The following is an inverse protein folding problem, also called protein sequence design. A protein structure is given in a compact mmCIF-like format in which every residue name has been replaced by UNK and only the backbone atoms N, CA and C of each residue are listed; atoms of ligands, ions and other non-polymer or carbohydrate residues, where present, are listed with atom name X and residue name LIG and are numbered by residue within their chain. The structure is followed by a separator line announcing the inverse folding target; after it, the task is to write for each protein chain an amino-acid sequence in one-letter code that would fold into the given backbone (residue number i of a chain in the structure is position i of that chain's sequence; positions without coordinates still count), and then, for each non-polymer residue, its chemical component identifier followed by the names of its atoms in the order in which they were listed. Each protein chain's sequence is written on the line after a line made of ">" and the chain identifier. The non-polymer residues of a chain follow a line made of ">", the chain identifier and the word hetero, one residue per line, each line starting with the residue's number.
data_IF_277558660633
#
_entry.id   IF_277558660633
#
_cell.length_a   1.000
_cell.length_b   1.000
_cell.length_c   1.000
_cell.angle_alpha   90.00
_cell.angle_beta   90.00
_cell.angle_gamma   90.00
#
_symmetry.space_group_name_H-M   'P 1'
#
loop_
_entity.id
_entity.type
_entity.pdbx_description
1 polymer ?
#
# COMPACT_ATOMS: atom_id res chain seq x y z
N UNK A 1 21.94 -0.24 11.03
CA UNK A 1 20.75 -1.41 10.90
C UNK A 1 20.18 -1.61 9.08
N UNK A 2 20.79 -2.82 8.72
CA UNK A 2 20.11 -2.12 7.02
C UNK A 2 18.47 -2.46 7.01
N UNK A 3 18.41 -1.16 5.83
CA UNK A 3 16.81 -0.79 5.61
C UNK A 3 16.09 -1.98 4.92
N UNK A 4 14.92 -2.54 5.54
CA UNK A 4 14.18 -3.34 4.72
C UNK A 4 13.63 -3.09 2.99
N UNK A 5 13.52 -3.80 2.31
CA UNK A 5 12.78 -3.61 1.15
C UNK A 5 11.49 -4.43 1.29
N UNK A 6 10.70 -3.33 0.52
CA UNK A 6 9.25 -3.89 0.34
C UNK A 6 8.55 -3.87 -1.01
N UNK A 7 8.32 -4.98 -1.46
CA UNK A 7 7.79 -4.63 -2.10
C UNK A 7 5.93 -4.83 -2.36
N UNK A 8 5.26 -3.93 -3.12
CA UNK A 8 3.57 -4.00 -2.86
C UNK A 8 3.13 -3.76 -4.66
N UNK A 9 2.20 -4.79 -4.36
CA UNK A 9 1.71 -4.93 -5.64
C UNK A 9 0.06 -4.14 -5.56
N UNK A 10 0.08 -3.56 -6.64
CA UNK A 10 -1.20 -2.75 -6.57
C UNK A 10 -1.60 -3.20 -8.16
N UNK A 11 -2.78 -3.98 -8.37
CA UNK A 11 -3.80 -3.55 -9.76
C UNK A 11 -5.27 -2.87 -8.95
N UNK A 12 -5.20 -1.65 -10.46
CA UNK A 12 -5.98 -0.49 -10.34
C UNK A 12 -7.12 -0.75 -10.84
N UNK A 13 -8.45 -1.49 -10.23
CA UNK A 13 -9.71 -1.89 -9.81
C UNK A 13 -10.73 -0.56 -9.90
N UNK A 14 -10.62 -0.04 -8.58
CA UNK A 14 -11.48 1.36 -8.32
C UNK A 14 -10.49 2.79 -8.52
N UNK A 15 -10.45 3.36 -10.50
CA UNK A 15 -9.92 4.44 -10.43
C UNK A 15 -8.37 4.47 -9.62
N UNK A 16 -8.95 5.64 -8.59
CA UNK A 16 -7.85 6.27 -7.62
C UNK A 16 -8.08 5.41 -6.33
N UNK A 17 -8.59 4.94 -5.91
CA UNK A 17 -8.81 4.33 -4.72
C UNK A 17 -7.45 3.26 -4.07
N UNK A 18 -7.72 2.48 -4.96
CA UNK A 18 -6.13 1.26 -4.83
C UNK A 18 -5.05 2.02 -5.01
N UNK A 19 -4.72 2.87 -6.20
CA UNK A 19 -3.26 4.09 -6.34
C UNK A 19 -2.74 4.47 -4.99
N UNK A 20 -4.38 5.11 -4.33
CA UNK A 20 -3.60 6.26 -3.25
C UNK A 20 -3.78 5.30 -2.54
N UNK A 21 -4.49 4.51 -1.73
CA UNK A 21 -4.03 3.79 -0.38
C UNK A 21 -2.21 3.15 -0.51
N UNK A 22 -2.33 2.70 -1.72
CA UNK A 22 -0.81 1.35 -2.06
C UNK A 22 0.37 3.13 -1.92
N UNK A 23 0.41 4.01 -2.50
CA UNK A 23 1.12 5.20 -2.10
C UNK A 23 1.23 5.91 -1.35
N UNK A 24 0.01 6.18 -0.16
CA UNK A 24 0.00 6.78 1.41
C UNK A 24 1.21 5.32 1.77
N UNK A 25 0.83 4.42 1.74
CA UNK A 25 1.53 3.45 2.38
C UNK A 25 3.03 3.11 2.41
N UNK A 26 2.72 3.29 0.63
CA UNK A 26 4.41 3.44 0.15
C UNK A 26 5.31 4.70 1.05
N UNK A 27 4.75 5.88 0.84
CA UNK A 27 5.23 6.75 1.32
C UNK A 27 5.70 7.06 2.75
N UNK A 28 4.69 6.29 3.82
CA UNK A 28 4.62 6.02 5.12
C UNK A 28 5.58 5.06 5.69
N UNK A 29 6.32 4.27 4.80
CA UNK A 29 7.17 3.01 4.68
C UNK A 29 8.10 3.37 4.62
N UNK A 30 8.57 4.51 3.50
CA UNK A 30 9.69 5.11 2.97
C UNK A 30 10.20 6.08 4.31
N UNK A 31 9.16 6.69 4.66
CA UNK A 31 9.65 7.75 5.86
C UNK A 31 10.04 7.08 7.10
N UNK A 32 9.39 5.97 7.56
CA UNK A 32 10.14 4.78 8.42
C UNK A 32 11.17 4.92 8.25
N UNK A 33 12.05 5.07 7.25
CA UNK A 33 13.55 4.38 6.63
C UNK A 33 13.32 2.91 5.55
N UNK A 34 12.11 2.24 5.69
CA UNK A 34 12.21 1.60 4.30
C UNK A 34 12.35 1.90 3.18
N UNK A 35 12.84 0.99 2.00
CA UNK A 35 13.00 0.98 1.23
C UNK A 35 11.72 0.23 -0.03
N UNK A 36 11.18 1.21 -0.42
CA UNK A 36 9.83 0.82 -0.92
C UNK A 36 9.73 0.50 -3.01
N UNK A 37 9.30 -0.61 -3.17
CA UNK A 37 9.26 -0.46 -4.45
C UNK A 37 7.58 -0.79 -4.62
N UNK A 38 7.01 0.26 -5.73
CA UNK A 38 5.41 0.14 -5.86
C UNK A 38 5.36 -0.61 -7.16
N UNK A 39 4.83 -1.72 -7.57
CA UNK A 39 4.69 -2.24 -8.66
C UNK A 39 3.07 -2.00 -8.54
N UNK A 40 2.80 -1.33 -10.22
CA UNK A 40 1.24 -1.19 -10.55
C UNK A 40 1.25 -1.03 -12.01
N UNK A 41 0.05 -1.60 -12.16
CA UNK A 41 -0.52 -2.11 -13.16
C UNK A 41 -0.58 -0.72 -14.50
N UNK A 42 -1.39 0.42 -13.38
CA UNK A 42 -1.25 1.32 -14.50
C UNK A 42 -0.91 2.80 -13.48
N UNK A 43 -0.55 3.40 -13.36
CA UNK A 43 0.46 4.32 -12.58
C UNK A 43 -0.09 6.05 -13.16
N UNK A 44 -1.09 5.53 -14.09
CA UNK A 44 -1.12 7.21 -14.47
C UNK A 44 -1.93 8.29 -13.84
N UNK A 45 -2.54 7.73 -13.09
CA UNK A 45 -3.20 8.91 -11.67
C UNK A 45 -1.79 9.21 -10.90
N UNK A 46 -0.78 8.84 -10.79
CA UNK A 46 0.43 9.41 -10.09
C UNK A 46 0.71 10.40 -10.26
N UNK A 47 0.45 10.57 -12.04
CA UNK A 47 1.28 11.74 -12.63
C UNK A 47 0.60 13.27 -12.17
N UNK A 48 -0.48 13.06 -11.26
CA UNK A 48 -1.10 14.57 -11.06
C UNK A 48 -1.57 14.23 -9.32
N UNK A 49 -1.72 12.74 -8.62
CA UNK A 49 -1.44 12.68 -7.00
C UNK A 49 -0.71 12.80 -6.29
N UNK A 50 0.61 12.67 -6.93
CA UNK A 50 2.28 12.38 -6.88
C UNK A 50 2.89 13.16 -7.50
N UNK A 51 2.85 14.19 -8.72
CA UNK A 51 3.78 14.53 -9.86
C UNK A 51 5.41 14.77 -9.18
N UNK A 52 5.92 14.70 -8.15
CA UNK A 52 6.86 15.22 -6.96
C UNK A 52 7.70 13.59 -6.99
N UNK A 53 6.83 12.53 -7.12
CA UNK A 53 7.18 11.10 -6.58
C UNK A 53 7.85 11.43 -4.92
N UNK A 54 8.02 10.16 -4.18
CA UNK A 54 8.63 10.23 -2.99
C UNK A 54 10.01 9.55 -3.14
N UNK A 55 10.98 10.29 -1.91
CA UNK A 55 12.09 9.46 -1.68
C UNK A 55 12.24 8.58 -1.05
N UNK A 56 12.61 7.32 -1.42
CA UNK A 56 12.46 5.86 -1.16
C UNK A 56 11.59 5.40 -1.62
N UNK A 57 10.54 5.64 -2.50
CA UNK A 57 9.73 5.05 -3.13
C UNK A 57 9.95 4.85 -4.74
N UNK A 58 9.87 4.07 -5.09
CA UNK A 58 10.24 2.85 -6.60
C UNK A 58 8.80 2.79 -7.22
N UNK A 59 8.14 3.27 -8.16
CA UNK A 59 7.11 2.82 -8.69
C UNK A 59 7.62 2.53 -10.67
N UNK A 60 7.46 1.19 -10.36
CA UNK A 60 7.56 0.43 -11.51
C UNK A 60 6.14 -0.44 -12.09
N UNK A 61 6.31 -0.95 -13.24
CA UNK A 61 5.51 -2.04 -13.43
C UNK A 61 5.73 -3.43 -13.35
N UNK A 62 4.71 -4.35 -13.44
CA UNK A 62 4.65 -5.91 -12.97
C UNK A 62 6.04 -6.69 -13.69
N UNK A 63 7.15 -6.66 -12.91
CA UNK A 63 8.18 -7.76 -13.61
C UNK A 63 8.40 -8.72 -12.71
N UNK A 64 8.36 -9.97 -13.09
CA UNK A 64 8.51 -11.14 -12.84
C UNK A 64 9.99 -11.24 -12.68
N UNK A 65 10.85 -11.25 -13.18
CA UNK A 65 12.60 -11.03 -13.13
C UNK A 65 13.12 -10.31 -12.33
N UNK A 66 12.38 -9.56 -10.78
CA UNK A 66 12.96 -8.67 -10.06
C UNK A 66 12.65 -9.70 -8.64
N UNK A 67 13.77 -9.66 -7.66
CA UNK A 67 14.20 -10.44 -6.79
C UNK A 67 13.14 -9.65 -5.59
N UNK A 68 12.72 -10.81 -5.06
CA UNK A 68 11.66 -10.00 -3.74
C UNK A 68 12.88 -9.37 -2.82
N UNK A 69 11.96 -8.25 -2.16
CA UNK A 69 12.27 -8.17 -0.93
C UNK A 69 12.34 -8.56 0.44
N UNK A 70 12.28 -8.13 1.27
CA UNK A 70 11.82 -8.85 2.80
C UNK A 70 10.83 -8.88 3.00
N UNK A 71 9.80 -7.84 2.64
CA UNK A 71 8.64 -7.90 2.90
C UNK A 71 7.48 -7.97 1.21
N UNK A 72 6.61 -8.54 1.47
CA UNK A 72 5.87 -8.64 -0.20
C UNK A 72 4.37 -8.41 0.16
N UNK A 73 3.76 -7.16 0.25
CA UNK A 73 2.82 -7.15 0.01
C UNK A 73 1.82 -6.95 -1.31
N UNK A 74 0.44 -8.13 -1.68
CA UNK A 74 -0.50 -8.06 -1.98
C UNK A 74 -1.25 -7.02 -1.63
N UNK A 75 -2.14 -5.90 -2.32
CA UNK A 75 -3.02 -5.05 -2.11
C UNK A 75 -3.94 -5.63 -2.65
N UNK A 76 -5.21 -5.76 -2.02
CA UNK A 76 -6.39 -6.03 -2.68
C UNK A 76 -6.71 -7.33 -3.25
N UNK A 77 -6.26 -8.13 -3.24
CA UNK A 77 -5.90 -9.45 -3.67
C UNK A 77 -4.90 -9.26 -5.07
N UNK A 78 -4.13 -8.75 -4.94
CA UNK A 78 -3.37 -8.13 -6.41
C UNK A 78 -2.07 -9.87 -6.07
N UNK A 79 -2.34 -10.41 -6.65
CA UNK A 79 -1.94 -11.40 -6.35
C UNK A 79 -0.23 -11.20 -7.32
N UNK A 80 0.80 -11.40 -6.56
CA UNK A 80 2.20 -11.29 -7.29
C UNK A 80 1.93 -12.02 -8.69
N UNK A 81 3.11 -12.17 -10.07
CA UNK A 81 3.37 -12.53 -10.55
C UNK A 81 3.75 -14.45 -10.10
N UNK A 82 3.60 -15.37 -10.92
CA UNK A 82 3.85 -16.84 -10.48
C UNK A 82 5.18 -16.46 -9.92
N UNK A 83 6.04 -16.35 -11.44
CA UNK A 83 7.66 -16.77 -11.14
C UNK A 83 8.02 -15.46 -10.21
N UNK A 84 7.48 -14.84 -9.49
CA UNK A 84 7.79 -14.07 -8.17
C UNK A 84 7.61 -14.63 -7.27
N UNK A 85 6.54 -15.17 -7.15
CA UNK A 85 6.19 -15.59 -6.38
C UNK A 85 7.25 -17.27 -5.68
N UNK A 86 7.69 -17.57 -7.06
CA UNK A 86 8.55 -18.82 -7.08
C UNK A 86 9.92 -18.51 -6.34
N UNK A 87 10.29 -17.22 -7.13
CA UNK A 87 11.49 -16.44 -6.18
C UNK A 87 11.34 -16.08 -4.84
N UNK A 88 10.38 -15.93 -4.24
CA UNK A 88 10.04 -15.76 -2.65
C UNK A 88 9.88 -17.01 -1.67
N UNK A 89 9.86 -18.08 -2.67
CA UNK A 89 10.06 -19.53 -1.79
C UNK A 89 11.10 -20.20 -1.90
N UNK A 90 12.27 -19.22 -3.01
CA UNK A 90 13.49 -20.09 -2.96
C UNK A 90 14.38 -19.26 -2.27
N UNK A 91 13.88 -17.98 -1.73
CA UNK A 91 14.61 -16.66 -0.89
C UNK A 91 15.12 -17.69 0.62
N UNK A 92 16.12 -17.19 1.23
CA UNK A 92 16.25 -17.69 2.68
C UNK A 92 16.98 -16.37 2.85
N UNK A 93 16.31 -16.20 3.97
CA UNK A 93 14.96 -16.38 4.64
C UNK A 93 14.25 -15.56 3.49
N UNK A 94 13.13 -16.44 3.43
CA UNK A 94 11.97 -15.68 3.17
C UNK A 94 11.30 -14.91 3.05
N UNK A 95 10.66 -14.06 2.04
CA UNK A 95 9.88 -12.80 2.78
C UNK A 95 8.93 -13.25 3.38
N UNK A 96 8.54 -12.07 4.10
CA UNK A 96 7.15 -11.93 4.91
C UNK A 96 5.93 -11.62 3.93
N UNK A 97 4.91 -12.19 3.49
CA UNK A 97 4.09 -12.45 2.89
C UNK A 97 2.55 -11.58 3.10
N UNK A 98 2.32 -10.50 2.59
CA UNK A 98 1.27 -9.84 3.67
C UNK A 98 0.28 -9.72 2.63
N UNK A 99 -1.71 -9.96 2.32
CA UNK A 99 -2.32 -9.54 1.59
C UNK A 99 -3.25 -8.79 2.99
N UNK A 100 -2.94 -7.06 1.99
CA UNK A 100 -3.62 -6.00 2.80
C UNK A 100 -5.04 -6.09 1.91
N UNK A 101 -5.77 -6.36 2.82
CA UNK A 101 -7.33 -6.07 2.48
C UNK A 101 -7.39 -4.44 2.40
N UNK A 102 -9.41 -3.82 1.93
CA UNK A 102 -9.63 -3.19 1.94
C UNK A 102 -10.11 -2.86 3.66
N UNK A 103 -10.27 -1.50 3.81
CA UNK A 103 -10.77 -1.41 5.04
C UNK A 103 -11.90 -1.07 4.91
N UNK A 104 -12.62 -2.23 6.46
CA UNK A 104 -13.98 -2.47 7.04
C UNK A 104 -14.73 -2.00 8.04
N UNK A 105 -15.39 -1.84 8.39
CA UNK A 105 -16.60 -1.90 9.68
C UNK A 105 -17.04 -3.29 9.80
N UNK A 106 -17.11 -4.29 9.11
CA UNK A 106 -17.99 -5.73 9.48
C UNK A 106 -17.43 -6.37 10.22
N UNK A 107 -17.98 -6.66 11.33
CA UNK A 107 -17.57 -7.46 12.46
C UNK A 107 -16.92 -8.67 12.06
N UNK A 108 -16.55 -9.20 10.79
CA UNK A 108 -16.39 -10.62 10.59
C UNK A 108 -14.56 -10.11 10.19
N UNK A 109 -13.84 -9.06 9.80
CA UNK A 109 -13.32 -8.83 10.17
C UNK A 109 -11.97 -8.67 11.18
N UNK A 110 -12.29 -8.48 12.48
CA UNK A 110 -12.14 -8.86 13.72
C UNK A 110 -11.67 -10.20 13.55
N UNK A 111 -11.81 -11.87 13.08
CA UNK A 111 -11.71 -13.15 12.92
C UNK A 111 -10.60 -12.96 12.03
N UNK A 112 -10.54 -12.60 11.23
CA UNK A 112 -9.71 -13.28 10.26
C UNK A 112 -8.29 -12.01 9.85
N UNK A 113 -8.61 -11.13 10.86
CA UNK A 113 -7.42 -10.05 10.51
C UNK A 113 -6.24 -10.97 11.37
N UNK A 114 -4.77 -11.07 10.86
CA UNK A 114 -3.86 -11.69 11.25
C UNK A 114 -3.84 -13.40 10.67
N UNK A 115 -4.86 -13.85 9.99
CA UNK A 115 -4.79 -15.28 10.11
C UNK A 115 -3.94 -15.74 9.12
N UNK A 116 -3.18 -16.64 9.20
CA UNK A 116 -2.38 -17.11 8.28
C UNK A 116 -3.14 -18.51 7.45
N UNK A 117 -2.90 -17.72 6.11
CA UNK A 117 -2.86 -18.80 4.60
C UNK A 117 -1.84 -19.67 4.38
N UNK A 118 -1.49 -20.81 4.01
CA UNK A 118 -0.86 -21.75 3.80
C UNK A 118 -0.89 -21.65 2.40
N UNK A 119 0.33 -21.64 1.24
CA UNK A 119 -0.16 -21.37 -0.02
C UNK A 119 0.79 -22.92 -0.57
N UNK A 120 0.57 -22.74 -1.88
CA UNK A 120 1.13 -24.29 -2.31
C UNK A 120 2.76 -24.02 -2.69
N UNK A 121 3.09 -22.70 -2.66
CA UNK A 121 4.75 -22.76 -3.17
C UNK A 121 5.34 -22.90 -1.62
N UNK A 122 4.20 -22.82 -0.24
CA UNK A 122 5.16 -23.86 0.89
C UNK A 122 5.42 -22.63 1.75
N UNK A 123 5.27 -21.15 1.08
CA UNK A 123 4.88 -19.59 1.84
C UNK A 123 3.70 -19.60 2.41
N UNK A 124 3.63 -18.44 3.55
CA UNK A 124 2.61 -18.41 4.83
C UNK A 124 2.43 -17.34 3.65
N UNK A 125 0.61 -16.78 3.84
CA UNK A 125 0.00 -15.36 3.58
C UNK A 125 -0.32 -14.99 4.65
N UNK A 126 -0.48 -13.93 5.03
CA UNK A 126 -1.02 -13.20 5.76
C UNK A 126 -1.95 -12.26 5.95
N UNK A 127 -3.33 -12.53 5.97
CA UNK A 127 -4.26 -11.37 6.28
C UNK A 127 -4.19 -10.41 6.70
N UNK A 128 -4.41 -9.15 6.57
CA UNK A 128 -4.17 -7.67 7.17
C UNK A 128 -5.45 -6.61 6.83
N UNK A 129 -6.71 -6.72 7.84
CA UNK A 129 -7.74 -6.31 7.30
C UNK A 129 -7.60 -4.90 8.44
N UNK A 130 -7.20 -3.82 7.54
CA UNK A 130 -7.20 -2.67 8.19
C UNK A 130 -8.82 -2.15 8.52
N UNK A 131 -9.28 -1.70 10.12
CA UNK A 131 -10.60 -1.52 10.96
C UNK A 131 -10.44 -0.98 11.83
N UNK A 132 -11.36 -0.38 12.55
CA UNK A 132 -11.71 0.73 13.52
C UNK A 132 -11.83 0.01 14.63
N UNK A 133 -11.24 -1.39 15.51
CA UNK A 133 -11.62 -1.57 16.21
C UNK A 133 -9.87 -2.36 16.78
N UNK A 134 -9.66 -2.32 18.19
CA UNK A 134 -8.34 -3.21 18.14
C UNK A 134 -7.84 -4.39 17.98
N UNK A 135 -8.87 -5.01 17.59
CA UNK A 135 -8.91 -6.22 17.06
C UNK A 135 -8.36 -6.05 15.75
N UNK A 136 -8.39 -5.15 14.76
CA UNK A 136 -8.23 -5.34 13.64
C UNK A 136 -6.48 -4.63 12.88
N UNK A 137 -6.45 -4.48 11.80
CA UNK A 137 -5.33 -3.56 11.74
C UNK A 137 -5.12 -2.02 11.95
N UNK A 138 -5.85 -1.69 12.23
CA UNK A 138 -6.19 -0.12 12.24
C UNK A 138 -6.30 0.98 11.14
N UNK A 139 -6.11 1.97 11.02
CA UNK A 139 -6.20 2.82 10.14
C UNK A 139 -4.57 3.43 9.53
N UNK A 140 -4.20 3.36 8.55
CA UNK A 140 -3.19 4.27 7.88
C UNK A 140 -3.56 5.74 8.30
N UNK A 141 -2.54 6.06 8.91
CA UNK A 141 -2.04 7.51 9.56
C UNK A 141 -0.68 7.77 9.47
N UNK A 142 -0.52 8.93 8.68
CA UNK A 142 0.84 9.17 8.29
C UNK A 142 1.09 10.53 9.54
N UNK A 143 2.88 10.28 10.08
CA UNK A 143 3.12 11.41 10.95
C UNK A 143 3.12 12.95 10.74
N UNK A 144 1.84 13.63 11.60
CA UNK A 144 1.41 15.20 10.61
C UNK A 144 0.04 14.97 10.04
N UNK A 145 -0.44 13.80 10.03
CA UNK A 145 -1.80 13.77 9.31
C UNK A 145 -3.21 15.03 9.46
N UNK A 146 -3.50 14.57 11.12
CA UNK A 146 -3.99 15.78 11.57
C UNK A 146 -3.59 16.86 11.96
N UNK A 147 -2.27 17.39 11.88
CA UNK A 147 -1.71 18.89 12.03
C UNK A 147 -2.27 19.49 10.51
N UNK A 148 -1.62 18.25 9.77
CA UNK A 148 -1.79 18.72 8.09
C UNK A 148 -3.53 19.07 7.98
N UNK A 149 -4.27 18.57 8.50
CA UNK A 149 -5.73 18.96 8.20
C UNK A 149 -6.20 19.79 8.61
N UNK A 150 -6.25 19.62 9.84
CA UNK A 150 -6.01 21.21 10.97
C UNK A 150 -5.66 22.44 10.30
N UNK A 151 -4.78 22.32 9.40
CA UNK A 151 -3.79 23.61 8.55
C UNK A 151 -4.54 23.53 7.47
N UNK A 152 -4.97 22.68 7.09
CA UNK A 152 -5.72 23.28 5.39
C UNK A 152 -6.70 24.40 5.14
N UNK A 153 -5.86 25.35 4.38
CA UNK A 153 -7.12 26.35 4.11
C UNK A 153 -7.82 25.60 2.76
N UNK A 154 -9.01 25.26 2.97
CA UNK A 154 -10.09 25.15 1.81
C UNK A 154 -10.14 25.94 0.80
N UNK A 155 -10.43 27.30 1.02
CA UNK A 155 -10.73 28.21 0.43
C UNK A 155 -9.44 28.71 -0.80
N UNK A 156 -8.43 28.83 0.48
CA UNK A 156 -7.20 28.94 -0.73
C UNK A 156 -7.27 28.16 -1.77
N UNK A 157 -7.11 26.60 -1.53
CA UNK A 157 -7.23 25.02 -2.13
C UNK A 157 -8.27 25.53 -3.28
N UNK A 158 -8.82 26.24 -3.07
CA UNK A 158 -9.78 26.16 -3.88
C UNK A 158 -9.99 26.93 -5.34
N UNK A 159 -9.62 27.95 -4.91
CA UNK A 159 -9.05 29.51 -5.79
C UNK A 159 -7.62 28.97 -6.81
N UNK A 160 -7.11 28.15 -6.31
CA UNK A 160 -5.68 27.10 -6.45
C UNK A 160 -5.71 26.76 -7.45
N UNK A 161 -7.04 25.83 -7.34
CA UNK A 161 -7.51 24.88 -8.22
C UNK A 161 -8.56 25.25 -9.15
N UNK A 162 -8.84 26.86 -9.19
CA UNK A 162 -9.69 27.44 -10.43
C UNK A 162 -10.99 26.98 -10.01
N UNK A 163 -11.56 26.21 -8.55
CA UNK A 163 -12.98 26.58 -8.47
C UNK A 163 -13.61 27.32 -7.21
N UNK A 164 -14.83 27.51 -7.95
CA UNK A 164 -15.47 28.57 -7.30
C UNK A 164 -16.27 27.75 -6.29
N UNK A 165 -16.10 28.42 -5.13
CA UNK A 165 -17.06 27.75 -3.57
C UNK A 165 -18.64 28.70 -4.24
N UNK A 166 -19.65 27.21 -4.16
CA UNK A 166 -20.68 27.41 -4.06
C UNK A 166 -21.91 27.83 -2.78
N UNK A 167 -22.05 28.66 -2.65
CA UNK A 167 -22.42 28.78 -1.29
C UNK A 167 -24.28 28.28 -1.84
N UNK A 168 -24.22 27.38 -0.63
CA UNK A 168 -25.32 26.40 -0.28
C UNK A 168 -26.58 27.14 0.53
#
# INVERSE_FOLDING_TARGET
>A
MRAWTWDLFCRVIDNWGDVGVCWRLARDLAARGARVRLWIDDASALAWMAPGGSEGVEVGAFDAALEPGDVVVEAFACDPPPAFVERMAARTPAPVWINLEYLSAEPWVERVHGLRSPQRSGLDKWFFHPGFSAATGGLLREPGLLAAHAAFDRDAWLAASGLARRDG
#
